data_IF_891421636654
#
_entry.id   IF_891421636654
#
_cell.length_a   1.000
_cell.length_b   1.000
_cell.length_c   1.000
_cell.angle_alpha   90.00
_cell.angle_beta   90.00
_cell.angle_gamma   90.00
#
_symmetry.space_group_name_H-M   'P 1'
#
loop_
_entity.id
_entity.type
_entity.pdbx_description
1 polymer ?
#
# COMPACT_ATOMS: atom_id res chain seq x y z
N UNK A 1 16.38 22.95 -15.57
CA UNK A 1 16.14 22.14 -16.21
C UNK A 1 17.19 20.91 -16.54
N UNK A 2 18.44 21.29 -16.96
CA UNK A 2 19.46 19.92 -17.31
C UNK A 2 19.62 18.79 -16.07
N UNK A 3 19.89 19.65 -15.03
CA UNK A 3 19.96 18.77 -13.55
C UNK A 3 18.91 17.72 -13.39
N UNK A 4 16.97 18.22 -13.63
CA UNK A 4 16.46 17.15 -13.54
C UNK A 4 16.63 16.01 -14.58
N UNK A 5 16.70 16.53 -16.06
CA UNK A 5 17.01 15.50 -17.69
C UNK A 5 18.09 14.28 -17.03
N UNK A 6 19.36 15.40 -16.49
CA UNK A 6 20.56 14.03 -16.37
C UNK A 6 20.03 13.11 -14.86
N UNK A 7 19.41 13.62 -14.19
CA UNK A 7 19.27 12.62 -12.87
C UNK A 7 17.91 11.79 -14.05
N UNK A 8 16.90 12.44 -14.10
CA UNK A 8 16.04 11.27 -14.69
C UNK A 8 17.09 10.27 -15.92
N UNK A 9 17.93 10.54 -16.23
CA UNK A 9 18.44 9.54 -16.98
C UNK A 9 19.44 8.74 -16.57
N UNK A 10 19.98 9.27 -15.14
CA UNK A 10 20.98 8.15 -14.55
C UNK A 10 20.13 7.28 -13.62
N UNK A 11 18.89 7.48 -13.66
CA UNK A 11 17.71 6.42 -13.17
C UNK A 11 17.55 5.84 -13.90
N UNK A 12 16.73 6.00 -14.89
CA UNK A 12 16.20 5.48 -16.42
C UNK A 12 17.64 4.23 -16.70
N UNK A 13 18.91 4.60 -17.03
CA UNK A 13 19.86 4.00 -16.93
C UNK A 13 20.50 2.43 -16.00
N UNK A 14 20.31 3.77 -14.79
CA UNK A 14 20.25 2.25 -13.31
C UNK A 14 18.89 1.53 -13.42
N UNK A 15 17.79 1.89 -13.76
CA UNK A 15 16.97 1.07 -13.89
C UNK A 15 16.97 -0.55 -14.97
N UNK A 16 17.50 0.24 -16.26
CA UNK A 16 18.02 -0.76 -17.17
C UNK A 16 18.88 -1.53 -16.96
N UNK A 17 19.80 -1.07 -16.14
CA UNK A 17 21.21 -2.35 -15.67
C UNK A 17 20.63 -3.30 -14.44
N UNK A 18 19.67 -2.50 -13.88
CA UNK A 18 19.19 -3.46 -12.74
C UNK A 18 18.63 -4.65 -13.53
N UNK A 19 17.44 -4.09 -14.60
CA UNK A 19 16.59 -5.28 -15.04
C UNK A 19 17.50 -6.35 -16.06
N UNK A 20 18.65 -5.73 -16.51
CA UNK A 20 19.92 -6.68 -17.32
C UNK A 20 20.25 -7.49 -16.44
N UNK A 21 20.73 -6.76 -15.28
CA UNK A 21 21.64 -7.94 -14.52
C UNK A 21 20.67 -9.20 -13.77
N UNK A 22 19.44 -8.45 -13.41
CA UNK A 22 18.48 -9.43 -12.96
C UNK A 22 18.20 -10.43 -13.78
N UNK A 23 18.41 -10.76 -15.06
CA UNK A 23 17.65 -11.32 -16.41
C UNK A 23 19.18 -12.40 -16.17
N UNK A 24 20.19 -12.12 -16.26
CA UNK A 24 21.39 -12.90 -16.16
C UNK A 24 21.39 -13.71 -14.85
N UNK A 25 20.23 -13.45 -13.44
CA UNK A 25 20.68 -14.71 -12.61
C UNK A 25 20.24 -15.69 -12.80
N UNK A 26 20.47 -16.53 -12.57
CA UNK A 26 19.70 -17.82 -11.77
C UNK A 26 18.14 -17.60 -11.56
N UNK A 27 16.77 -18.21 -11.67
CA UNK A 27 16.25 -18.14 -10.89
C UNK A 27 15.95 -17.98 -9.47
N UNK A 28 16.52 -19.18 -9.16
CA UNK A 28 16.68 -19.79 -7.68
C UNK A 28 17.70 -18.62 -6.91
N UNK A 29 18.86 -17.89 -7.90
CA UNK A 29 19.12 -16.70 -7.04
C UNK A 29 18.68 -15.52 -6.86
N UNK A 30 17.59 -15.03 -7.88
CA UNK A 30 16.40 -13.81 -8.11
C UNK A 30 15.95 -14.20 -7.13
N UNK A 31 15.55 -15.27 -6.10
CA UNK A 31 14.35 -15.34 -5.57
C UNK A 31 15.14 -15.48 -4.23
N UNK A 32 15.79 -15.69 -4.18
CA UNK A 32 16.51 -15.67 -2.87
C UNK A 32 16.80 -14.29 -2.48
N UNK A 33 17.44 -13.72 -3.23
CA UNK A 33 17.96 -11.90 -3.35
C UNK A 33 16.65 -11.43 -3.07
N UNK A 34 15.51 -11.79 -3.31
CA UNK A 34 14.06 -11.05 -2.86
C UNK A 34 13.63 -11.23 -1.98
N UNK A 35 13.58 -12.95 -1.46
CA UNK A 35 13.17 -13.10 -0.01
C UNK A 35 13.92 -12.40 1.04
N UNK A 36 15.17 -12.06 1.03
CA UNK A 36 16.22 -11.59 1.76
C UNK A 36 16.27 -10.31 1.92
N UNK A 37 15.89 -9.43 0.87
CA UNK A 37 16.44 -8.06 0.92
C UNK A 37 15.41 -7.15 0.32
N UNK A 38 14.15 -8.26 0.22
CA UNK A 38 13.27 -7.53 -0.81
C UNK A 38 12.31 -6.59 0.42
N UNK A 39 12.03 -6.77 1.70
CA UNK A 39 11.47 -5.78 3.07
C UNK A 39 12.42 -4.72 2.73
N UNK A 40 13.58 -4.86 2.84
CA UNK A 40 14.32 -3.28 3.03
C UNK A 40 14.70 -2.87 1.74
N UNK A 41 14.69 -3.57 0.68
CA UNK A 41 14.34 -2.59 -0.77
C UNK A 41 12.75 -1.62 -0.47
N UNK A 42 11.59 -2.27 -0.12
CA UNK A 42 10.65 -1.46 -0.27
C UNK A 42 10.35 -0.79 1.24
N UNK A 43 11.14 -0.80 2.14
CA UNK A 43 11.06 0.37 3.56
C UNK A 43 12.07 1.51 2.75
N UNK A 44 13.37 1.16 2.31
CA UNK A 44 13.91 2.54 1.85
C UNK A 44 13.31 2.79 0.63
N UNK A 45 12.40 2.46 -0.33
CA UNK A 45 11.91 3.27 -1.53
C UNK A 45 10.82 3.87 -1.06
N UNK A 46 9.97 2.97 0.20
CA UNK A 46 9.05 4.14 0.93
C UNK A 46 8.88 4.90 1.91
N UNK A 47 10.37 5.62 2.34
CA UNK A 47 10.95 6.17 2.62
C UNK A 47 11.21 7.52 2.27
N UNK A 48 11.89 6.82 1.24
CA UNK A 48 12.65 8.26 0.25
C UNK A 48 10.96 8.62 -0.27
N UNK A 49 10.56 7.97 -1.06
CA UNK A 49 8.92 8.38 -1.57
C UNK A 49 8.23 9.25 -0.77
N UNK A 50 8.56 8.70 0.86
CA UNK A 50 7.65 9.85 2.22
C UNK A 50 8.28 11.10 1.76
N UNK A 51 10.10 10.94 2.02
CA UNK A 51 10.30 12.21 2.00
C UNK A 51 10.06 12.98 1.04
N UNK A 52 10.22 12.84 -0.39
CA UNK A 52 10.11 13.52 -1.49
C UNK A 52 8.43 13.89 -1.56
N UNK A 53 7.28 12.91 -0.86
CA UNK A 53 6.00 13.12 -1.00
C UNK A 53 6.13 14.63 0.13
N UNK A 54 6.22 14.55 1.14
CA UNK A 54 6.18 15.28 2.19
C UNK A 54 6.65 16.74 2.00
N UNK A 55 8.01 16.57 0.77
CA UNK A 55 8.32 18.04 0.48
C UNK A 55 7.55 18.39 -0.57
N UNK A 56 7.22 17.81 -1.45
CA UNK A 56 6.06 18.15 -2.40
C UNK A 56 4.64 18.81 -2.05
N UNK A 57 4.17 18.40 -0.78
CA UNK A 57 3.04 18.37 -0.23
C UNK A 57 3.16 19.66 0.35
N UNK A 58 4.10 20.06 1.19
CA UNK A 58 4.20 21.40 2.12
C UNK A 58 3.69 22.53 1.60
N UNK A 59 3.11 23.29 0.32
CA UNK A 59 2.83 24.38 -0.16
C UNK A 59 1.73 24.18 0.12
N UNK A 60 0.82 22.89 -0.69
CA UNK A 60 -0.40 22.51 -0.41
C UNK A 60 -0.96 22.69 1.20
N UNK A 61 -0.25 21.65 1.62
CA UNK A 61 -0.64 21.37 3.52
C UNK A 61 -0.61 23.15 4.11
N UNK A 62 -0.08 23.92 3.72
CA UNK A 62 -0.02 24.92 4.27
C UNK A 62 -0.70 26.14 3.77
N UNK A 63 -1.51 26.08 2.16
CA UNK A 63 -2.53 26.15 1.94
C UNK A 63 -3.89 25.83 2.50
N UNK A 64 -4.00 24.91 2.56
CA UNK A 64 -4.88 24.16 3.38
C UNK A 64 -5.00 24.33 4.49
N UNK A 65 -3.80 24.54 5.70
CA UNK A 65 -4.09 24.70 6.59
C UNK A 65 -4.56 26.47 7.21
N UNK A 66 -4.10 27.26 6.15
CA UNK A 66 -4.84 28.50 5.85
C UNK A 66 -6.18 28.89 5.75
N UNK A 67 -6.49 27.78 5.56
CA UNK A 67 -8.29 27.99 4.64
C UNK A 67 -8.76 26.70 5.34
N UNK A 68 -8.40 26.50 6.62
CA UNK A 68 -9.20 24.72 6.80
C UNK A 68 -10.45 24.67 7.14
N UNK A 69 -11.03 25.65 6.98
CA UNK A 69 -12.93 26.02 6.74
C UNK A 69 -13.51 25.58 5.96
N UNK A 70 -12.57 26.16 4.93
CA UNK A 70 -13.10 25.59 3.35
C UNK A 70 -12.96 24.23 2.86
N UNK A 71 -12.18 23.27 3.54
CA UNK A 71 -11.71 22.17 3.71
C UNK A 71 -12.99 20.98 4.87
N UNK A 72 -13.69 21.41 5.77
CA UNK A 72 -14.66 21.16 6.59
C UNK A 72 -15.60 20.25 5.60
N UNK A 73 -16.08 21.00 4.69
CA UNK A 73 -17.05 19.87 4.09
C UNK A 73 -16.81 18.83 2.72
N UNK A 74 -15.36 19.49 2.39
CA UNK A 74 -14.62 17.77 1.18
C UNK A 74 -14.83 16.74 2.40
N UNK A 75 -13.93 17.36 3.60
CA UNK A 75 -13.30 16.64 4.82
C UNK A 75 -14.67 15.65 5.04
N UNK A 76 -16.05 16.12 5.37
CA UNK A 76 -17.05 15.69 5.81
C UNK A 76 -17.15 14.62 4.70
N UNK A 77 -17.32 15.27 3.41
CA UNK A 77 -18.17 13.84 2.44
C UNK A 77 -16.91 12.49 2.36
N UNK A 78 -15.63 13.12 2.50
CA UNK A 78 -14.43 12.17 1.91
C UNK A 78 -15.04 10.74 3.33
N UNK A 79 -14.90 11.27 4.24
CA UNK A 79 -15.01 10.66 5.73
C UNK A 79 -16.49 10.03 5.43
N UNK A 80 -17.71 10.34 5.32
CA UNK A 80 -19.02 9.95 4.79
C UNK A 80 -18.87 8.96 3.87
N UNK A 81 -18.14 9.23 3.00
CA UNK A 81 -17.77 8.08 1.28
C UNK A 81 -17.57 6.84 1.94
N UNK A 82 -16.27 7.14 2.70
CA UNK A 82 -15.24 6.13 3.30
C UNK A 82 -16.05 4.89 4.55
N UNK A 83 -16.87 5.81 5.21
CA UNK A 83 -17.49 4.84 6.76
C UNK A 83 -18.68 4.40 5.58
N UNK A 84 -19.66 5.04 4.60
CA UNK A 84 -20.57 4.37 3.61
C UNK A 84 -20.09 3.12 3.30
N UNK A 85 -18.89 3.16 2.43
CA UNK A 85 -17.98 1.86 1.90
C UNK A 85 -18.04 0.62 2.98
N UNK A 86 -17.45 1.22 4.15
CA UNK A 86 -17.40 -0.28 5.31
C UNK A 86 -18.48 -0.42 6.18
N UNK A 87 -19.63 0.29 6.14
CA UNK A 87 -20.90 0.02 6.97
C UNK A 87 -21.65 -0.80 6.26
N UNK A 88 -21.46 -0.61 4.71
CA UNK A 88 -21.83 -1.50 3.81
C UNK A 88 -21.76 -2.74 3.90
N UNK A 89 -20.61 -3.40 3.61
CA UNK A 89 -19.94 -4.56 3.44
C UNK A 89 -19.37 -4.63 4.33
N UNK A 90 -19.61 -6.40 4.54
CA UNK A 90 -18.96 -7.23 5.67
C UNK A 90 -17.26 -7.31 5.73
N UNK A 91 -16.53 -7.10 6.56
CA UNK A 91 -14.90 -6.89 6.46
C UNK A 91 -14.81 -8.78 6.60
N UNK A 92 -14.68 -9.65 5.59
CA UNK A 92 -14.11 -10.70 5.52
C UNK A 92 -13.11 -11.06 4.31
N UNK A 93 -12.85 -12.80 4.56
CA UNK A 93 -11.62 -12.70 2.95
C UNK A 93 -12.71 -13.09 2.32
N UNK A 94 -12.42 -12.35 0.98
CA UNK A 94 -13.59 -12.55 -0.14
C UNK A 94 -12.90 -13.58 -1.39
N UNK A 95 -11.40 -13.49 -1.60
CA UNK A 95 -10.84 -14.08 -1.99
C UNK A 95 -9.23 -15.04 -1.44
N UNK A 96 -10.35 -16.06 -0.56
CA UNK A 96 -9.22 -16.07 0.41
C UNK A 96 -7.71 -16.89 0.14
N UNK A 97 -7.65 -17.15 -1.08
CA UNK A 97 -6.14 -17.86 -0.90
C UNK A 97 -5.36 -16.67 -1.44
N UNK A 98 -5.63 -15.57 -2.08
CA UNK A 98 -4.94 -14.46 -2.13
C UNK A 98 -4.41 -13.87 -1.04
N UNK A 99 -5.66 -13.40 -0.25
CA UNK A 99 -5.59 -12.55 1.29
C UNK A 99 -4.86 -13.21 2.16
N UNK A 100 -4.82 -14.80 2.49
CA UNK A 100 -3.57 -15.66 3.29
C UNK A 100 -2.78 -15.26 2.58
N UNK A 101 -2.47 -15.13 1.69
CA UNK A 101 -0.99 -15.42 1.19
C UNK A 101 -0.40 -13.75 1.27
N UNK A 102 -1.07 -12.97 1.19
CA UNK A 102 -0.80 -11.85 1.82
C UNK A 102 -0.50 -11.41 2.98
N UNK A 103 -1.34 -12.50 3.94
CA UNK A 103 -1.66 -12.00 5.62
C UNK A 103 -0.13 -13.17 5.87
N UNK A 104 -0.25 -14.40 5.45
CA UNK A 104 1.04 -14.99 5.74
C UNK A 104 2.89 -14.37 5.28
N UNK A 105 2.43 -13.36 3.77
CA UNK A 105 3.68 -12.51 3.59
C UNK A 105 3.95 -11.35 4.72
N UNK A 106 3.10 -10.14 4.94
CA UNK A 106 2.87 -9.64 6.02
C UNK A 106 3.37 -10.23 7.48
N UNK A 107 2.85 -11.63 7.59
CA UNK A 107 3.31 -11.61 8.76
C UNK A 107 4.99 -12.19 9.04
N UNK A 108 5.11 -12.73 7.66
CA UNK A 108 7.20 -13.46 8.09
C UNK A 108 7.68 -11.43 7.71
N UNK A 109 7.48 -10.76 6.97
CA UNK A 109 8.00 -9.52 7.38
C UNK A 109 8.34 -8.61 8.44
N UNK A 110 6.97 -9.15 9.64
CA UNK A 110 6.80 -8.57 10.53
C UNK A 110 7.55 -9.41 11.54
N UNK A 111 7.49 -10.94 11.46
CA UNK A 111 8.50 -11.44 12.32
C UNK A 111 10.17 -11.44 12.16
N UNK A 112 10.51 -11.88 10.69
CA UNK A 112 11.74 -12.41 10.36
C UNK A 112 12.30 -11.60 8.83
N UNK A 113 11.42 -9.86 8.80
CA UNK A 113 12.11 -9.20 7.81
C UNK A 113 12.05 -9.42 6.38
N UNK A 114 11.29 -11.15 5.84
CA UNK A 114 11.58 -11.61 4.85
C UNK A 114 10.41 -11.20 3.92
N UNK A 115 10.62 -11.09 2.75
CA UNK A 115 9.80 -10.80 1.68
C UNK A 115 9.04 -12.56 0.85
N UNK A 116 8.53 -13.22 2.01
CA UNK A 116 8.27 -14.65 1.32
C UNK A 116 6.84 -14.80 1.92
N UNK A 117 6.26 -16.07 1.73
CA UNK A 117 4.75 -16.78 2.24
C UNK A 117 5.20 -17.97 2.68
N UNK A 118 4.90 -18.53 3.71
CA UNK A 118 5.14 -19.83 3.48
C UNK A 118 4.01 -21.14 2.88
N UNK A 119 4.76 -22.09 2.58
CA UNK A 119 3.74 -23.11 2.14
C UNK A 119 3.89 -24.08 3.11
N UNK A 120 4.49 -24.57 4.16
CA UNK A 120 4.71 -25.47 5.14
C UNK A 120 5.21 -24.59 6.26
N UNK A 121 4.93 -25.01 7.38
CA UNK A 121 5.35 -24.44 8.68
C UNK A 121 4.75 -25.50 10.03
N UNK A 122 5.26 -25.19 11.24
CA UNK A 122 4.56 -25.80 12.20
C UNK A 122 4.68 -24.87 13.48
N UNK A 123 3.70 -25.13 14.26
CA UNK A 123 3.76 -24.56 15.89
C UNK A 123 4.14 -25.49 16.44
N UNK A 124 5.33 -24.61 17.73
CA UNK A 124 5.37 -26.15 18.80
C UNK A 124 5.74 -24.87 19.98
N UNK A 125 4.67 -25.03 20.79
CA UNK A 125 5.03 -24.19 22.06
C UNK A 125 4.49 -22.69 21.81
N UNK A 126 3.68 -22.08 20.72
CA UNK A 126 3.61 -20.87 20.67
C UNK A 126 4.67 -20.23 19.69
N UNK A 127 5.49 -21.22 18.99
CA UNK A 127 6.93 -20.56 18.69
C UNK A 127 6.40 -21.37 16.98
N UNK A 128 5.96 -20.62 16.11
CA UNK A 128 5.95 -20.86 14.44
C UNK A 128 7.02 -20.82 13.67
N UNK A 129 7.76 -22.21 12.97
CA UNK A 129 8.82 -22.35 12.22
C UNK A 129 8.51 -22.36 10.81
N UNK A 130 8.73 -21.91 10.23
CA UNK A 130 8.16 -22.11 8.61
C UNK A 130 9.46 -23.53 7.59
N UNK A 131 8.71 -24.09 7.58
CA UNK A 131 9.85 -25.59 6.82
C UNK A 131 9.92 -25.26 5.52
N UNK A 132 9.19 -24.25 4.61
CA UNK A 132 9.31 -23.98 2.88
C UNK A 132 8.11 -22.89 2.90
N UNK A 133 8.67 -21.83 2.01
CA UNK A 133 8.53 -20.70 1.85
C UNK A 133 8.74 -20.31 0.11
N UNK A 134 8.32 -19.43 -0.05
CA UNK A 134 8.18 -19.00 -1.28
C UNK A 134 7.94 -17.78 -1.56
N UNK A 135 8.74 -16.69 -2.55
CA UNK A 135 8.69 -15.34 -3.06
C UNK A 135 6.85 -15.42 -3.90
N UNK A 136 6.14 -14.64 -3.42
CA UNK A 136 4.85 -14.80 -4.14
C UNK A 136 4.73 -13.23 -5.17
N UNK A 137 4.40 -14.04 -6.47
CA UNK A 137 4.00 -13.04 -7.34
C UNK A 137 3.78 -11.64 -7.67
N UNK A 138 2.48 -11.95 -6.48
CA UNK A 138 1.68 -10.41 -6.02
C UNK A 138 2.81 -8.97 -5.66
N UNK A 139 2.12 -8.47 -5.81
CA UNK A 139 2.67 -6.86 -5.23
C UNK A 139 2.79 -7.10 -3.81
N UNK A 140 4.04 -7.07 -3.34
CA UNK A 140 4.36 -7.09 -2.11
C UNK A 140 4.24 -5.88 -1.06
N UNK A 141 3.86 -4.67 -1.90
CA UNK A 141 3.72 -3.36 -1.14
C UNK A 141 2.89 -3.44 0.18
N UNK A 142 1.58 -3.99 0.03
CA UNK A 142 0.23 -4.35 0.24
C UNK A 142 1.20 -4.88 2.21
N UNK A 143 1.30 -6.21 1.31
CA UNK A 143 1.79 -7.10 3.15
C UNK A 143 2.77 -6.16 3.72
N UNK A 144 3.39 -5.51 2.80
CA UNK A 144 4.94 -4.65 3.97
C UNK A 144 4.21 -3.43 4.65
N UNK A 145 3.18 -2.85 3.81
CA UNK A 145 2.27 -1.75 4.76
C UNK A 145 2.04 -2.52 6.20
N UNK A 146 1.01 -3.68 6.01
CA UNK A 146 0.87 -4.78 7.18
C UNK A 146 1.49 -4.93 8.17
N UNK A 147 2.88 -5.21 7.67
CA UNK A 147 3.49 -5.28 8.61
C UNK A 147 4.20 -4.86 9.43
N UNK A 148 4.26 -3.18 8.68
CA UNK A 148 4.39 -2.02 9.55
C UNK A 148 3.45 -2.19 11.17
N UNK A 149 2.18 -2.61 10.17
CA UNK A 149 0.33 -2.06 10.91
C UNK A 149 0.93 -3.35 12.46
N UNK A 150 1.57 -4.55 12.11
CA UNK A 150 1.84 -5.17 12.98
C UNK A 150 3.07 -5.14 14.01
N UNK A 151 3.46 -4.24 13.66
CA UNK A 151 5.28 -3.58 13.93
C UNK A 151 4.62 -2.73 15.18
N UNK A 152 3.79 -1.80 14.98
CA UNK A 152 3.16 -1.07 15.78
C UNK A 152 1.85 -1.41 16.79
N UNK A 153 1.49 -2.95 16.39
CA UNK A 153 -0.41 -2.80 17.41
C UNK A 153 0.08 -4.34 17.42
N UNK A 154 1.00 -5.04 16.76
CA UNK A 154 1.51 -6.00 17.15
C UNK A 154 0.16 -7.09 16.04
N UNK A 155 1.02 -8.62 16.53
CA UNK A 155 0.54 -9.39 14.82
C UNK A 155 -1.10 -9.36 15.22
N UNK A 156 -1.97 -9.04 14.66
CA UNK A 156 -3.41 -9.30 13.99
C UNK A 156 -4.51 -9.37 13.32
N UNK A 157 -5.26 -10.48 12.80
CA UNK A 157 -5.39 -10.87 11.32
C UNK A 157 -6.68 -9.42 10.79
N UNK A 158 -7.03 -9.53 11.71
CA UNK A 158 -7.90 -7.72 11.93
C UNK A 158 -6.82 -6.13 11.42
N UNK A 159 -5.85 -7.03 11.45
CA UNK A 159 -5.38 -5.05 11.19
C UNK A 159 -4.86 -5.24 9.77
N UNK A 160 -5.05 -6.09 8.46
CA UNK A 160 -5.64 -5.78 7.08
C UNK A 160 -6.64 -5.25 6.92
N UNK A 161 -7.63 -5.22 7.63
CA UNK A 161 -9.49 -4.40 7.31
C UNK A 161 -8.77 -3.22 7.89
N UNK A 162 -8.28 -3.08 9.03
CA UNK A 162 -8.02 -1.88 9.55
C UNK A 162 -7.27 -0.88 8.43
N UNK A 163 -6.23 -1.43 8.15
CA UNK A 163 -5.23 -0.69 6.93
C UNK A 163 -5.92 -0.44 5.75
N UNK A 164 -6.77 -1.43 5.35
CA UNK A 164 -7.21 -1.13 3.86
C UNK A 164 -8.55 -0.08 4.20
N UNK A 165 -8.96 0.17 5.82
CA UNK A 165 -9.70 1.06 5.58
C UNK A 165 -9.56 2.44 5.52
N UNK A 166 -8.02 2.36 6.24
CA UNK A 166 -7.15 3.31 5.96
C UNK A 166 -6.71 3.59 4.75
N UNK A 167 -6.35 2.87 4.01
CA UNK A 167 -6.19 3.16 2.26
C UNK A 167 -7.43 3.63 1.50
N UNK A 168 -8.36 3.08 1.91
CA UNK A 168 -9.67 3.03 1.13
C UNK A 168 -10.38 5.09 1.33
N UNK A 169 -9.83 5.10 2.98
CA UNK A 169 -10.04 7.06 3.26
C UNK A 169 -8.53 7.61 1.92
N UNK A 170 -7.69 7.12 2.17
CA UNK A 170 -6.69 8.01 1.12
C UNK A 170 -7.21 8.01 -0.28
N UNK A 171 -7.66 7.02 -0.73
CA UNK A 171 -7.89 6.38 -1.82
C UNK A 171 -8.86 7.83 -2.44
N UNK A 172 -10.00 7.79 -1.81
CA UNK A 172 -11.21 8.83 -1.82
C UNK A 172 -10.97 9.92 -1.70
N UNK A 173 -9.84 10.58 -0.89
CA UNK A 173 -9.07 11.74 -0.80
C UNK A 173 -8.49 12.22 -1.86
N UNK A 174 -7.77 10.87 -2.43
CA UNK A 174 -6.93 11.61 -4.04
C UNK A 174 -7.99 11.05 -4.93
N UNK A 175 -9.21 10.71 -4.99
CA UNK A 175 -10.24 11.36 -6.17
C UNK A 175 -10.96 12.06 -5.92
N UNK A 176 -11.08 12.80 -5.03
CA UNK A 176 -11.45 14.33 -4.62
C UNK A 176 -10.38 15.13 -5.31
N UNK A 177 -9.45 15.33 -4.76
CA UNK A 177 -8.52 16.65 -4.99
C UNK A 177 -8.34 15.95 -6.21
N UNK A 178 -8.01 14.80 -7.24
CA UNK A 178 -7.99 14.91 -8.38
C UNK A 178 -9.25 15.21 -9.24
N UNK A 179 -9.99 15.08 -9.00
CA UNK A 179 -11.59 15.85 -8.93
C UNK A 179 -11.58 17.25 -9.83
N UNK A 180 -11.09 17.55 -8.34
CA UNK A 180 -11.09 19.29 -8.22
C UNK A 180 -10.33 20.03 -8.38
N UNK A 181 -8.94 19.53 -8.76
CA UNK A 181 -7.77 19.88 -9.49
C UNK A 181 -8.04 20.38 -10.92
N UNK A 182 -9.16 18.95 -11.99
CA UNK A 182 -9.34 18.86 -13.09
C UNK A 182 -10.78 20.23 -13.44
N UNK A 183 -11.53 19.91 -12.31
CA UNK A 183 -12.77 21.03 -13.29
C UNK A 183 -13.50 21.63 -11.36
N UNK A 184 -12.94 21.93 -10.81
CA UNK A 184 -13.24 22.69 -9.29
C UNK A 184 -14.00 21.28 -8.37
N UNK A 185 -14.34 21.82 -7.65
CA UNK A 185 -15.37 21.36 -6.02
C UNK A 185 -16.40 20.63 -6.83
N UNK A 186 -17.07 21.43 -7.41
CA UNK A 186 -18.13 19.99 -8.13
C UNK A 186 -17.69 19.20 -8.73
N UNK A 187 -16.77 19.05 -9.30
CA UNK A 187 -16.05 18.14 -9.89
C UNK A 187 -15.62 16.95 -9.00
N UNK A 188 -14.87 17.17 -8.01
CA UNK A 188 -14.27 16.61 -6.93
C UNK A 188 -15.45 16.00 -6.12
N UNK A 189 -16.47 16.44 -5.88
CA UNK A 189 -17.73 15.79 -5.31
C UNK A 189 -18.38 15.12 -6.09
N UNK A 190 -18.65 15.06 -7.22
CA UNK A 190 -19.20 14.02 -8.15
C UNK A 190 -18.06 13.06 -8.27
N UNK A 191 -16.26 13.22 -8.43
CA UNK A 191 -15.64 12.07 -8.51
C UNK A 191 -16.24 11.10 -7.31
N UNK A 192 -16.34 11.45 -6.07
CA UNK A 192 -16.43 10.87 -4.97
C UNK A 192 -17.49 9.86 -4.70
N UNK A 193 -18.71 10.82 -5.71
CA UNK A 193 -20.01 10.33 -5.57
C UNK A 193 -19.84 8.81 -6.52
N UNK A 194 -19.48 9.21 -7.55
CA UNK A 194 -18.76 8.22 -8.77
C UNK A 194 -18.11 6.81 -8.50
N UNK A 195 -17.00 7.07 -7.48
CA UNK A 195 -16.06 6.25 -6.93
C UNK A 195 -17.02 5.52 -6.04
N UNK A 196 -18.36 5.85 -4.94
CA UNK A 196 -18.56 5.16 -4.26
C UNK A 196 -19.87 4.55 -4.89
N UNK A 197 -20.36 4.55 -5.63
CA UNK A 197 -21.32 4.01 -6.32
C UNK A 197 -20.67 2.59 -7.57
N UNK A 198 -19.57 2.68 -7.52
CA UNK A 198 -18.67 1.22 -8.34
C UNK A 198 -19.31 0.19 -7.85
N UNK A 199 -19.51 -0.93 -7.89
CA UNK A 199 -19.94 -1.99 -7.24
C UNK A 199 -18.19 -2.78 -6.87
N UNK A 200 -17.65 -2.96 -7.48
CA UNK A 200 -16.22 -3.48 -7.34
C UNK A 200 -15.01 -2.56 -6.17
N UNK A 201 -15.68 -1.18 -6.32
CA UNK A 201 -14.71 -0.72 -5.06
C UNK A 201 -15.46 -1.65 -3.46
N UNK A 202 -16.78 -1.24 -3.68
CA UNK A 202 -17.37 -1.77 -2.48
C UNK A 202 -16.92 -3.02 -1.87
N UNK A 203 -16.92 -4.27 -3.14
CA UNK A 203 -16.18 -5.21 -2.50
C UNK A 203 -14.74 -5.48 -2.47
N UNK A 204 -13.88 -4.28 -2.59
CA UNK A 204 -12.41 -4.41 -2.61
C UNK A 204 -11.84 -3.95 -1.64
N UNK A 205 -12.59 -2.43 -0.88
CA UNK A 205 -13.15 -2.21 0.45
C UNK A 205 -12.93 -3.17 1.01
N UNK A 206 -13.59 -4.06 1.57
CA UNK A 206 -13.83 -4.45 2.67
C UNK A 206 -12.99 -5.81 3.12
N UNK A 207 -12.21 -6.25 1.59
CA UNK A 207 -11.45 -7.86 1.49
C UNK A 207 -10.20 -6.89 2.64
N UNK A 208 -9.44 -8.48 2.71
CA UNK A 208 -8.36 -8.05 3.45
C UNK A 208 -6.52 -8.49 2.29
#
# INVERSE_FOLDING_TARGET
MLRKVILFGLIAALAVVFGFVSFHHAPGEAVALVKRFGYWQILTIAVLFSFCLARGLRAEARDAAAHWRAWIGPGLLVLAATAFLHVHERHEFKIVMDEVVLQDTAMRMHFDREAAATVRGYDLAGNFTALHVYVDKRPLFFPFLLSLVHDLTGYRVGNAFALNAALSFVFITLIFLVGRRLAGMPAGVAAVLLAVSIPLVHQNVASS
#
